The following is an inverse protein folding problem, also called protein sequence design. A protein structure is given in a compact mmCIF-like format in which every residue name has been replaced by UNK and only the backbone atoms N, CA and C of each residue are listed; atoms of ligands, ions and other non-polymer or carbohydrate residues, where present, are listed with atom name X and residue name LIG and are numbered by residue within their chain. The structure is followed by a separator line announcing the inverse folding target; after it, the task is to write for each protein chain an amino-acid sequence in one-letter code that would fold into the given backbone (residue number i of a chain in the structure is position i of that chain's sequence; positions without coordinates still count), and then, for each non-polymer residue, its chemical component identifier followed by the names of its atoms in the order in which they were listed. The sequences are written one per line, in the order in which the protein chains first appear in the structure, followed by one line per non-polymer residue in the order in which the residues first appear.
data_IF_444330811984
#
_entry.id   IF_444330811984
#
_cell.length_a   1.000
_cell.length_b   1.000
_cell.length_c   1.000
_cell.angle_alpha   90.00
_cell.angle_beta   90.00
_cell.angle_gamma   90.00
#
_symmetry.space_group_name_H-M   'P 1'
#
loop_
_entity.id
_entity.type
_entity.pdbx_description
1 polymer ?
#
# COMPACT_ATOMS: atom_id res chain seq x y z
N UNK A 1 18.03 -45.99 -44.10
CA UNK A 1 16.92 -47.55 -43.25
C UNK A 1 17.08 -46.97 -41.92
N UNK A 2 16.06 -46.93 -40.92
CA UNK A 2 14.39 -47.46 -41.80
C UNK A 2 13.82 -46.61 -40.94
N UNK A 3 12.47 -45.86 -41.19
CA UNK A 3 11.29 -45.06 -40.82
C UNK A 3 10.90 -45.35 -39.74
N UNK A 4 10.76 -44.94 -39.04
CA UNK A 4 9.24 -45.31 -37.85
C UNK A 4 7.80 -44.26 -38.01
N UNK A 5 6.57 -44.50 -38.71
CA UNK A 5 5.61 -43.86 -38.77
C UNK A 5 4.61 -43.85 -37.71
N UNK A 6 4.37 -43.32 -36.88
CA UNK A 6 2.65 -43.82 -36.20
C UNK A 6 1.90 -42.74 -36.82
N UNK A 7 0.82 -43.96 -37.72
CA UNK A 7 -0.37 -42.83 -37.85
C UNK A 7 -1.49 -43.31 -37.07
N UNK A 8 -2.18 -42.62 -36.32
CA UNK A 8 -3.95 -42.70 -35.71
C UNK A 8 -4.46 -41.65 -36.80
N UNK A 9 -5.67 -42.54 -37.06
CA UNK A 9 -6.54 -41.74 -37.79
C UNK A 9 -8.08 -41.07 -37.45
N UNK A 10 -8.68 -40.53 -38.17
CA UNK A 10 -9.81 -39.66 -38.12
C UNK A 10 -11.14 -40.30 -38.05
N UNK A 11 -12.14 -39.91 -37.43
CA UNK A 11 -13.36 -40.26 -37.38
C UNK A 11 -14.34 -38.84 -36.90
N UNK A 12 -14.64 -38.36 -38.67
CA UNK A 12 -15.48 -37.63 -38.46
C UNK A 12 -17.13 -38.31 -39.12
N UNK A 13 -18.07 -37.55 -38.17
CA UNK A 13 -19.36 -37.43 -38.81
C UNK A 13 -20.12 -36.68 -38.34
N UNK A 14 -20.44 -36.14 -38.82
CA UNK A 14 -21.57 -34.51 -39.30
C UNK A 14 -22.91 -35.30 -38.64
N UNK A 15 -23.82 -34.69 -37.96
CA UNK A 15 -25.27 -34.10 -38.67
C UNK A 15 -25.86 -33.67 -37.35
N UNK A 16 -26.22 -32.19 -38.19
CA UNK A 16 -27.50 -31.15 -37.63
C UNK A 16 -28.72 -31.31 -36.73
N UNK A 17 -29.11 -29.85 -36.42
CA UNK A 17 -30.22 -30.11 -35.99
C UNK A 17 -31.09 -29.59 -34.54
N UNK A 18 -31.13 -28.03 -34.46
CA UNK A 18 -31.95 -27.78 -33.71
C UNK A 18 -32.89 -27.61 -32.39
N UNK A 19 -33.27 -26.70 -32.01
CA UNK A 19 -34.25 -26.52 -30.42
C UNK A 19 -33.90 -27.56 -29.94
N UNK A 20 -34.84 -26.76 -28.27
CA UNK A 20 -34.67 -25.69 -27.88
C UNK A 20 -35.16 -25.76 -26.16
N UNK A 21 -34.79 -24.07 -25.50
CA UNK A 21 -35.31 -24.79 -24.38
C UNK A 21 -36.24 -24.69 -23.70
N UNK A 22 -36.33 -25.58 -22.87
CA UNK A 22 -38.03 -25.46 -21.84
C UNK A 22 -38.33 -26.79 -21.75
N UNK A 23 -38.64 -26.93 -20.22
CA UNK A 23 -39.26 -28.21 -19.31
C UNK A 23 -38.72 -29.74 -19.90
N UNK A 24 -38.29 -30.36 -18.72
CA UNK A 24 -39.25 -30.84 -17.97
C UNK A 24 -38.35 -31.18 -16.56
N UNK A 25 -39.38 -31.07 -15.59
CA UNK A 25 -39.05 -31.37 -14.28
C UNK A 25 -39.47 -32.69 -13.47
N UNK A 26 -38.48 -33.15 -12.93
CA UNK A 26 -39.06 -34.10 -11.96
C UNK A 26 -38.79 -35.22 -11.89
N UNK A 27 -38.20 -36.27 -11.24
CA UNK A 27 -38.15 -37.40 -10.64
C UNK A 27 -38.27 -39.01 -10.84
N UNK A 28 -37.36 -39.43 -10.22
CA UNK A 28 -37.38 -40.81 -9.65
C UNK A 28 -36.72 -40.94 -8.45
N UNK A 29 -36.54 -41.87 -7.38
CA UNK A 29 -36.27 -41.46 -6.13
C UNK A 29 -35.85 -42.98 -6.09
N UNK A 30 -35.01 -43.56 -5.18
CA UNK A 30 -35.26 -44.62 -4.46
C UNK A 30 -34.49 -45.95 -5.08
N UNK A 31 -33.81 -46.87 -4.72
CA UNK A 31 -33.37 -47.54 -3.67
C UNK A 31 -31.89 -47.98 -3.41
N UNK A 32 -31.11 -48.17 -2.55
CA UNK A 32 -30.88 -49.02 -1.26
C UNK A 32 -30.23 -48.32 -0.37
N UNK A 33 -31.06 -49.08 1.59
CA UNK A 33 -30.29 -49.24 2.59
C UNK A 33 -28.90 -49.53 2.60
N UNK A 34 -28.06 -48.95 3.88
CA UNK A 34 -28.14 -49.18 5.30
C UNK A 34 -27.60 -49.89 6.02
N UNK A 35 -26.37 -49.67 6.80
CA UNK A 35 -25.82 -50.40 7.83
C UNK A 35 -25.27 -49.09 8.37
N UNK A 36 -24.72 -48.38 9.24
CA UNK A 36 -25.22 -48.66 10.27
C UNK A 36 -24.52 -47.75 11.52
N UNK A 37 -25.23 -47.24 12.73
CA UNK A 37 -25.18 -46.31 13.64
C UNK A 37 -23.55 -46.48 14.65
N UNK A 38 -22.78 -45.53 14.90
CA UNK A 38 -22.23 -45.72 16.04
C UNK A 38 -21.88 -44.20 16.27
N UNK A 39 -22.77 -43.52 16.98
CA UNK A 39 -22.30 -41.77 17.80
C UNK A 39 -21.34 -41.66 18.59
N UNK A 40 -20.22 -41.57 18.16
CA UNK A 40 -19.46 -40.94 19.04
C UNK A 40 -19.29 -38.91 19.12
N UNK A 41 -20.13 -38.76 20.17
CA UNK A 41 -20.15 -37.20 21.00
C UNK A 41 -18.96 -36.43 20.94
N UNK A 42 -18.02 -36.23 20.25
CA UNK A 42 -16.78 -35.39 20.37
C UNK A 42 -17.54 -33.85 20.59
N UNK A 43 -17.50 -33.80 21.72
CA UNK A 43 -17.82 -32.66 22.45
C UNK A 43 -16.61 -31.05 22.05
N UNK A 44 -16.59 -30.69 20.57
CA UNK A 44 -15.63 -29.99 20.38
C UNK A 44 -16.01 -28.37 21.34
N UNK A 45 -15.14 -27.71 21.97
CA UNK A 45 -15.49 -26.57 22.72
C UNK A 45 -15.47 -25.37 21.39
N UNK A 46 -16.59 -25.08 20.55
CA UNK A 46 -16.43 -23.69 20.11
C UNK A 46 -15.86 -22.47 21.35
N UNK A 47 -14.62 -21.88 20.54
CA UNK A 47 -14.40 -20.77 20.71
C UNK A 47 -15.20 -19.56 20.99
N UNK A 48 -15.56 -18.89 21.70
CA UNK A 48 -16.71 -17.55 21.40
C UNK A 48 -16.02 -16.69 20.66
N UNK A 49 -17.33 -16.73 19.44
CA UNK A 49 -16.97 -15.56 18.26
C UNK A 49 -16.76 -14.14 18.81
N UNK A 50 -15.78 -13.97 18.82
CA UNK A 50 -15.50 -12.64 19.24
C UNK A 50 -15.65 -11.64 17.86
N UNK A 51 -16.51 -11.18 17.49
CA UNK A 51 -16.38 -10.12 16.70
C UNK A 51 -15.13 -9.11 16.49
N UNK A 52 -14.29 -10.03 15.27
CA UNK A 52 -12.87 -8.85 14.64
C UNK A 52 -13.55 -7.88 14.76
N UNK A 53 -13.26 -7.06 15.41
CA UNK A 53 -13.35 -5.33 15.30
C UNK A 53 -12.36 -4.75 13.99
N UNK A 54 -12.34 -4.82 12.83
CA UNK A 54 -11.79 -4.53 12.03
C UNK A 54 -11.24 -2.73 11.68
N UNK A 55 -10.35 -2.32 12.34
CA UNK A 55 -9.90 -1.39 12.15
C UNK A 55 -9.19 -0.71 10.67
N UNK A 56 -10.52 -0.57 9.93
CA UNK A 56 -10.16 0.21 8.34
C UNK A 56 -9.69 1.65 9.22
N UNK A 57 -8.14 1.54 9.33
CA UNK A 57 -6.97 2.67 9.02
C UNK A 57 -6.80 3.16 7.75
N UNK A 58 -6.71 4.63 7.51
CA UNK A 58 -6.38 5.30 6.20
C UNK A 58 -5.49 6.10 6.25
N UNK A 59 -4.26 5.06 4.96
CA UNK A 59 -3.28 6.37 4.74
C UNK A 59 -3.45 7.77 5.37
N UNK A 60 -3.07 8.56 5.65
CA UNK A 60 -3.75 9.89 5.86
C UNK A 60 -4.20 10.19 7.53
N UNK A 61 -5.01 9.40 7.89
CA UNK A 61 -5.84 9.66 8.46
C UNK A 61 -6.39 8.33 9.68
N UNK A 62 -6.35 8.49 10.77
CA UNK A 62 -6.68 7.65 11.86
C UNK A 62 -8.59 7.06 11.95
N UNK A 63 -8.87 6.18 11.50
CA UNK A 63 -10.30 5.86 11.61
C UNK A 63 -10.93 4.59 11.64
N UNK A 64 -11.15 4.24 12.87
CA UNK A 64 -11.89 3.08 13.84
C UNK A 64 -12.90 2.99 13.23
N UNK A 65 -13.65 1.84 13.14
CA UNK A 65 -14.98 0.58 13.23
C UNK A 65 -16.05 1.48 13.96
N UNK A 66 -16.96 2.28 12.99
CA UNK A 66 -18.33 2.37 13.51
C UNK A 66 -19.20 1.41 14.38
N UNK A 67 -19.96 1.76 15.49
CA UNK A 67 -21.05 1.28 15.81
C UNK A 67 -22.41 2.64 15.67
N UNK A 68 -23.42 1.78 15.85
CA UNK A 68 -25.30 3.05 15.39
C UNK A 68 -25.94 2.59 16.52
N UNK A 69 -26.40 3.29 17.58
CA UNK A 69 -27.41 2.72 18.23
C UNK A 69 -28.44 4.39 18.14
N UNK A 70 -29.93 3.54 18.37
CA UNK A 70 -30.81 4.35 17.86
C UNK A 70 -31.83 5.06 18.88
N UNK A 71 -32.73 6.27 18.37
CA UNK A 71 -33.41 7.14 18.76
C UNK A 71 -34.69 7.60 18.63
N UNK A 72 -35.47 8.49 18.93
CA UNK A 72 -36.92 8.80 18.99
C UNK A 72 -37.45 9.65 17.44
N UNK A 73 -38.49 9.82 17.14
CA UNK A 73 -39.25 9.56 15.69
C UNK A 73 -38.63 11.19 15.43
N UNK A 74 -38.74 12.86 16.05
CA UNK A 74 -38.12 13.75 15.86
C UNK A 74 -36.43 13.92 16.02
N UNK A 75 -35.88 12.90 16.43
CA UNK A 75 -34.41 12.18 16.43
C UNK A 75 -34.15 11.63 15.43
N UNK A 76 -35.47 10.86 14.90
CA UNK A 76 -35.27 10.03 13.74
C UNK A 76 -35.69 11.25 12.36
N UNK A 77 -35.74 12.33 12.29
CA UNK A 77 -35.83 13.01 11.23
C UNK A 77 -34.60 13.67 11.41
N UNK A 78 -34.08 13.91 12.76
CA UNK A 78 -32.82 14.72 12.41
C UNK A 78 -31.78 13.98 12.74
N UNK A 79 -31.88 12.52 13.08
CA UNK A 79 -31.08 11.43 13.26
C UNK A 79 -30.85 10.35 11.49
N UNK A 80 -31.95 10.50 10.57
CA UNK A 80 -32.03 10.32 9.48
C UNK A 80 -31.29 11.20 8.67
N UNK A 81 -31.55 12.59 8.81
CA UNK A 81 -30.54 13.68 8.09
C UNK A 81 -29.20 13.63 8.81
N UNK A 82 -28.76 13.23 9.93
CA UNK A 82 -27.40 13.49 10.22
C UNK A 82 -26.87 12.03 9.62
N UNK A 83 -27.79 11.20 9.43
CA UNK A 83 -27.14 9.46 9.25
C UNK A 83 -27.01 9.66 7.59
N UNK A 84 -27.77 10.54 6.90
CA UNK A 84 -27.51 10.98 5.47
C UNK A 84 -26.22 11.73 5.41
N UNK A 85 -25.92 12.92 6.09
CA UNK A 85 -25.06 13.52 5.84
C UNK A 85 -23.45 12.35 6.24
N UNK A 86 -23.58 11.99 7.39
CA UNK A 86 -22.36 11.02 7.86
C UNK A 86 -22.14 10.33 6.79
N UNK A 87 -23.28 9.64 6.41
CA UNK A 87 -23.42 8.32 4.92
C UNK A 87 -22.42 8.93 3.70
N UNK A 88 -23.26 10.21 3.56
CA UNK A 88 -23.07 10.76 1.79
C UNK A 88 -21.20 11.11 2.58
N UNK A 89 -20.87 12.27 3.20
CA UNK A 89 -19.28 12.69 3.66
C UNK A 89 -18.10 11.68 3.92
N UNK A 90 -19.29 10.46 4.98
CA UNK A 90 -17.99 9.22 4.99
C UNK A 90 -17.92 8.16 3.75
N UNK A 91 -18.54 8.63 2.58
CA UNK A 91 -18.52 8.11 1.41
C UNK A 91 -17.88 8.91 0.49
N UNK A 92 -18.01 10.23 0.80
CA UNK A 92 -16.58 10.92 -0.33
C UNK A 92 -15.63 10.96 0.39
N UNK A 93 -15.18 10.51 1.64
CA UNK A 93 -14.16 10.39 2.56
C UNK A 93 -13.73 9.33 2.12
N UNK A 94 -14.02 8.30 1.57
CA UNK A 94 -13.67 6.92 1.09
C UNK A 94 -13.15 6.62 -0.30
N UNK A 95 -14.52 7.36 -0.85
CA UNK A 95 -14.35 7.07 -2.50
C UNK A 95 -13.01 7.81 -3.17
N UNK A 96 -13.03 9.11 -2.65
CA UNK A 96 -12.53 10.25 -3.28
C UNK A 96 -10.81 10.71 -2.06
N UNK A 97 -10.86 9.84 -1.83
CA UNK A 97 -9.18 9.46 -0.66
C UNK A 97 -7.86 9.48 -1.79
N UNK A 98 -7.18 10.52 -2.07
CA UNK A 98 -5.94 10.74 -2.59
C UNK A 98 -4.79 9.36 -2.40
N UNK A 99 -4.82 9.21 -1.02
CA UNK A 99 -4.49 7.41 -1.02
C UNK A 99 -5.66 6.94 0.33
N UNK A 100 -5.83 5.88 -0.08
CA UNK A 100 -6.36 4.87 1.17
C UNK A 100 -5.42 3.62 1.76
N UNK A 101 -5.88 3.14 2.37
CA UNK A 101 -5.08 2.85 3.42
C UNK A 101 -5.31 0.89 2.15
N UNK A 102 -3.95 0.42 2.59
CA UNK A 102 -3.93 -0.92 2.14
C UNK A 102 -3.52 -2.30 3.11
N UNK A 103 -4.07 -2.31 4.04
CA UNK A 103 -3.80 -2.98 5.13
C UNK A 103 -4.80 -4.25 5.14
N UNK A 104 -6.25 -4.04 4.49
CA UNK A 104 -6.93 -5.15 3.76
C UNK A 104 -6.83 -5.50 2.62
N UNK A 105 -5.18 -5.28 1.68
CA UNK A 105 -5.19 -5.39 0.66
C UNK A 105 -3.17 -5.99 1.02
N UNK A 106 -3.03 -6.06 1.87
CA UNK A 106 -1.88 -7.12 2.44
C UNK A 106 -1.56 -8.33 1.34
N UNK A 107 -0.69 -8.22 0.53
CA UNK A 107 -0.12 -9.40 0.24
C UNK A 107 0.12 -10.30 0.52
N UNK A 108 -0.57 -11.99 0.47
CA UNK A 108 -0.26 -13.47 1.24
C UNK A 108 1.34 -13.44 1.73
N UNK A 109 1.72 -13.51 2.84
CA UNK A 109 3.04 -13.66 3.61
C UNK A 109 3.33 -15.29 3.20
N UNK A 110 4.62 -15.76 2.96
CA UNK A 110 4.71 -17.08 3.05
C UNK A 110 6.02 -17.47 4.20
N UNK A 111 5.97 -18.58 4.61
CA UNK A 111 7.02 -19.12 6.12
C UNK A 111 8.45 -19.44 4.86
N UNK A 112 8.15 -20.05 4.16
CA UNK A 112 9.04 -20.09 3.31
C UNK A 112 9.69 -19.75 2.11
N UNK A 113 10.72 -19.04 1.44
CA UNK A 113 10.64 -18.46 -0.08
C UNK A 113 10.81 -19.58 -0.74
N UNK A 114 10.34 -20.06 -2.05
CA UNK A 114 10.31 -21.04 -2.97
C UNK A 114 11.75 -21.02 -3.67
N UNK A 115 11.91 -22.56 -3.77
CA UNK A 115 13.40 -22.74 -4.22
C UNK A 115 14.74 -22.53 -3.04
N UNK A 116 15.73 -22.50 -3.77
CA UNK A 116 17.40 -22.22 -3.16
C UNK A 116 16.78 -21.00 -1.98
N UNK A 117 18.06 -20.83 -1.16
CA UNK A 117 18.69 -20.00 -0.62
C UNK A 117 18.31 -18.76 -1.06
N UNK A 118 17.71 -17.11 -0.40
CA UNK A 118 18.53 -15.98 -1.11
C UNK A 118 19.56 -15.73 -1.30
N UNK A 119 19.60 -15.45 -2.63
CA UNK A 119 21.32 -15.01 -3.29
C UNK A 119 21.33 -13.79 -4.08
N UNK A 120 21.37 -12.81 -3.86
CA UNK A 120 20.64 -11.44 -4.10
C UNK A 120 21.53 -11.15 -5.27
N UNK A 121 21.69 -10.96 -6.94
CA UNK A 121 21.79 -10.32 -7.82
C UNK A 121 21.86 -8.48 -7.63
N UNK A 122 23.25 -7.97 -8.31
CA UNK A 122 23.23 -6.43 -8.15
C UNK A 122 21.72 -5.75 -9.56
N UNK A 123 21.59 -5.04 -8.87
CA UNK A 123 20.17 -4.58 -9.50
C UNK A 123 20.61 -4.51 -11.31
N UNK A 124 19.71 -5.14 -12.01
CA UNK A 124 19.86 -5.24 -13.50
C UNK A 124 20.07 -3.57 -14.40
N UNK A 125 21.39 -3.68 -15.19
CA UNK A 125 21.53 -2.11 -15.13
C UNK A 125 20.38 -1.23 -16.20
N UNK A 126 19.58 -1.51 -16.15
CA UNK A 126 18.23 -0.90 -17.10
C UNK A 126 17.30 -1.15 -16.49
N UNK A 127 17.10 -1.20 -15.02
CA UNK A 127 15.82 -1.12 -14.34
C UNK A 127 15.49 0.67 -14.33
N UNK A 128 16.25 1.45 -14.05
CA UNK A 128 15.97 3.03 -13.93
C UNK A 128 15.15 3.31 -15.40
N UNK A 129 15.75 2.94 -16.35
CA UNK A 129 15.20 3.19 -17.45
C UNK A 129 13.95 2.74 -17.78
N UNK A 130 14.24 1.31 -17.24
CA UNK A 130 12.22 0.83 -17.46
C UNK A 130 11.60 1.20 -16.51
N UNK A 131 11.48 1.51 -15.46
CA UNK A 131 10.74 2.07 -14.20
C UNK A 131 10.37 3.39 -14.83
N UNK A 132 11.22 4.24 -15.32
CA UNK A 132 10.90 5.63 -15.87
C UNK A 132 9.77 5.63 -16.87
N UNK A 133 10.04 5.01 -17.58
CA UNK A 133 9.14 4.65 -18.85
C UNK A 133 7.78 3.95 -19.01
N UNK A 134 8.00 3.11 -17.76
CA UNK A 134 6.59 2.13 -17.80
C UNK A 134 5.31 3.30 -16.73
N UNK A 135 4.43 3.45 -17.25
CA UNK A 135 3.42 4.19 -17.30
C UNK A 135 2.60 3.97 -15.96
N UNK A 136 2.93 2.43 -15.26
CA UNK A 136 2.48 1.88 -14.07
C UNK A 136 3.75 1.61 -13.05
N UNK A 137 4.78 2.30 -13.66
CA UNK A 137 5.95 1.75 -12.60
C UNK A 137 6.33 0.34 -12.25
N UNK A 138 5.99 -0.16 -13.21
CA UNK A 138 6.57 -1.87 -13.30
C UNK A 138 7.53 -2.07 -13.92
N UNK A 139 8.41 -2.91 -13.66
CA UNK A 139 9.74 -3.68 -14.54
C UNK A 139 9.39 -5.31 -14.93
N UNK A 140 10.08 -5.45 -15.89
CA UNK A 140 10.39 -6.95 -16.49
C UNK A 140 11.77 -7.21 -15.68
N UNK A 141 11.34 -8.39 -15.18
CA UNK A 141 12.40 -9.22 -14.66
C UNK A 141 12.94 -10.30 -14.79
N UNK A 142 13.62 -11.14 -15.29
CA UNK A 142 13.95 -12.67 -15.06
C UNK A 142 13.65 -13.26 -13.77
N UNK A 143 13.64 -14.51 -13.64
CA UNK A 143 13.74 -15.66 -13.04
C UNK A 143 14.78 -15.43 -12.39
N UNK A 144 15.27 -14.83 -10.63
CA UNK A 144 16.46 -14.69 -10.44
C UNK A 144 16.29 -13.71 -9.12
N UNK A 145 17.28 -13.53 -8.01
CA UNK A 145 17.34 -12.82 -6.87
C UNK A 145 17.55 -11.26 -7.00
N UNK A 146 16.99 -10.82 -6.71
CA UNK A 146 17.87 -9.51 -6.74
C UNK A 146 17.58 -8.55 -5.54
N UNK A 147 18.38 -7.55 -5.14
CA UNK A 147 18.41 -6.28 -4.18
C UNK A 147 18.07 -5.40 -5.26
N UNK A 148 17.27 -4.42 -4.78
CA UNK A 148 17.42 -3.33 -5.17
C UNK A 148 17.39 -2.19 -4.57
N UNK A 149 18.30 -1.16 -4.23
CA UNK A 149 18.12 0.40 -3.63
C UNK A 149 17.00 0.84 -4.10
N UNK A 150 15.81 1.29 -2.67
CA UNK A 150 14.83 2.38 -2.82
C UNK A 150 15.48 3.53 -1.99
N UNK A 151 14.93 4.56 -2.54
CA UNK A 151 14.29 5.90 -1.18
C UNK A 151 13.38 5.39 -0.97
N UNK A 152 12.54 5.77 0.09
CA UNK A 152 11.31 5.42 0.75
C UNK A 152 11.09 6.97 1.00
N UNK A 153 9.77 6.69 1.24
CA UNK A 153 9.16 8.06 1.29
C UNK A 153 7.75 7.81 2.75
N UNK A 154 7.75 8.60 3.42
CA UNK A 154 6.29 8.65 4.01
C UNK A 154 4.80 8.80 3.61
N UNK A 155 3.80 7.84 4.21
CA UNK A 155 2.54 7.87 3.52
C UNK A 155 1.64 7.87 4.36
N UNK A 156 2.09 8.52 5.24
CA UNK A 156 1.02 9.33 6.48
C UNK A 156 1.57 10.47 7.28
N UNK A 157 0.58 11.50 6.86
CA UNK A 157 1.35 12.59 8.20
C UNK A 157 0.69 12.33 10.00
N UNK A 158 1.59 12.98 10.53
CA UNK A 158 1.22 12.68 12.01
C UNK A 158 1.49 11.02 12.58
N UNK A 159 2.63 10.26 12.33
CA UNK A 159 2.32 8.85 12.89
C UNK A 159 4.14 8.87 12.65
N UNK A 160 4.98 8.01 13.48
CA UNK A 160 6.22 7.66 13.69
C UNK A 160 6.99 7.18 12.48
N UNK A 161 7.85 7.57 12.62
CA UNK A 161 9.12 6.53 11.68
C UNK A 161 10.32 6.39 12.34
N UNK A 162 10.15 4.79 13.03
CA UNK A 162 11.25 4.41 14.07
C UNK A 162 12.24 4.07 13.26
N UNK A 163 13.25 3.86 13.62
CA UNK A 163 14.20 3.18 12.87
C UNK A 163 14.20 1.75 12.89
N UNK A 164 14.19 0.72 11.98
CA UNK A 164 14.28 -0.64 11.88
C UNK A 164 13.27 -1.58 11.75
N UNK A 165 11.95 -0.81 11.73
CA UNK A 165 10.40 -1.48 11.84
C UNK A 165 10.71 -2.35 10.82
N UNK A 166 9.43 -3.65 10.76
CA UNK A 166 9.09 -4.73 10.14
C UNK A 166 7.86 -4.00 8.82
N UNK A 167 7.89 -4.18 7.39
CA UNK A 167 7.16 -3.54 6.59
C UNK A 167 6.53 -4.98 6.17
N UNK A 168 5.17 -4.98 5.96
CA UNK A 168 4.56 -5.96 4.98
C UNK A 168 4.21 -5.33 3.40
N UNK A 169 4.44 -6.22 2.33
CA UNK A 169 4.42 -5.60 1.27
C UNK A 169 2.36 -5.64 0.56
N UNK A 170 1.77 -4.51 0.13
CA UNK A 170 0.68 -3.51 0.07
C UNK A 170 0.74 -2.94 -1.62
N UNK A 171 -0.36 -3.55 -1.94
CA UNK A 171 -0.49 -2.55 -3.24
C UNK A 171 -0.91 -0.89 -3.24
N UNK A 172 -0.27 0.20 -3.64
CA UNK A 172 -1.17 1.57 -3.30
C UNK A 172 -2.72 1.76 -4.13
N UNK A 173 -3.04 2.37 -2.95
CA UNK A 173 -4.55 2.29 -3.53
C UNK A 173 -5.08 4.09 -2.95
N UNK A 174 -6.19 4.36 -3.35
CA UNK A 174 -6.83 5.87 -3.30
C UNK A 174 -6.79 6.27 -5.20
N UNK A 175 -7.63 7.45 -4.72
CA UNK A 175 -7.65 8.18 -6.22
C UNK A 175 -6.45 8.84 -7.05
N UNK A 176 -5.67 8.85 -6.12
CA UNK A 176 -4.59 9.62 -6.84
C UNK A 176 -3.11 8.49 -5.87
N UNK A 177 -3.13 6.98 -6.26
CA UNK A 177 -2.27 5.87 -6.14
C UNK A 177 -1.12 6.17 -7.33
N UNK A 178 -2.01 6.40 -8.52
CA UNK A 178 -1.32 5.96 -9.79
C UNK A 178 -0.56 7.52 -9.70
N UNK A 179 -0.72 8.58 -9.40
CA UNK A 179 -0.08 9.84 -9.36
C UNK A 179 1.03 9.64 -8.58
N UNK A 180 0.96 9.11 -7.46
CA UNK A 180 2.58 8.24 -6.36
C UNK A 180 3.00 7.63 -7.26
N UNK A 181 2.46 6.52 -7.46
CA UNK A 181 3.44 5.58 -7.88
C UNK A 181 4.07 6.33 -9.49
N UNK A 182 3.61 6.81 -10.37
CA UNK A 182 4.25 7.70 -11.17
C UNK A 182 5.37 8.36 -11.16
N UNK A 183 5.17 9.08 -9.92
CA UNK A 183 6.10 9.65 -8.76
C UNK A 183 7.20 9.31 -8.75
N UNK A 184 7.41 8.29 -8.03
CA UNK A 184 7.96 7.29 -7.42
C UNK A 184 9.07 6.58 -8.98
N UNK A 185 8.02 6.14 -9.54
CA UNK A 185 8.43 5.72 -10.80
C UNK A 185 9.69 6.64 -11.75
N UNK A 186 9.10 8.34 -11.55
CA UNK A 186 9.66 8.90 -12.79
C UNK A 186 10.79 9.63 -12.11
N UNK A 187 10.45 9.58 -10.63
CA UNK A 187 11.64 10.08 -9.96
C UNK A 187 13.06 9.28 -10.43
N UNK A 188 13.13 7.98 -9.80
CA UNK A 188 13.93 7.14 -9.65
C UNK A 188 15.08 7.54 -10.14
N UNK A 189 16.38 7.26 -10.04
CA UNK A 189 17.89 7.89 -9.83
C UNK A 189 17.78 8.99 -10.08
N UNK A 190 17.06 9.82 -10.29
CA UNK A 190 16.98 11.67 -10.19
C UNK A 190 17.76 11.90 -9.37
N UNK A 191 18.68 13.27 -9.51
CA UNK A 191 19.43 13.95 -8.89
C UNK A 191 18.31 14.90 -7.95
N UNK A 192 17.12 15.13 -7.85
CA UNK A 192 15.66 16.06 -7.27
C UNK A 192 16.15 15.31 -5.47
N UNK A 193 16.41 15.99 -4.69
CA UNK A 193 16.63 15.91 -3.29
C UNK A 193 15.27 15.33 -2.98
N UNK A 194 15.44 13.93 -1.88
CA UNK A 194 14.72 13.64 -1.53
C UNK A 194 13.48 14.56 -0.13
N UNK A 195 14.02 15.06 0.27
CA UNK A 195 13.73 15.99 0.91
C UNK A 195 12.39 16.99 0.19
N UNK A 196 12.52 17.25 -1.14
CA UNK A 196 11.61 17.82 -2.05
C UNK A 196 10.76 16.80 -2.49
N UNK A 197 11.20 16.03 -2.92
CA UNK A 197 10.21 14.53 -3.36
C UNK A 197 9.12 14.36 -1.80
N UNK A 198 9.33 14.42 -0.74
CA UNK A 198 8.61 14.51 0.62
C UNK A 198 7.67 15.11 0.51
N UNK A 199 7.91 16.22 0.51
CA UNK A 199 7.25 16.93 0.49
C UNK A 199 6.02 17.25 -0.47
N UNK A 200 6.67 17.07 -2.19
CA UNK A 200 5.57 16.97 -3.12
C UNK A 200 4.58 15.42 -2.64
N UNK A 201 5.21 14.25 -2.07
CA UNK A 201 4.49 12.96 -1.77
C UNK A 201 3.60 13.76 -0.54
N UNK A 202 3.57 14.67 0.41
CA UNK A 202 2.61 14.78 1.58
C UNK A 202 1.67 15.75 0.93
N UNK A 203 2.04 16.40 -0.15
CA UNK A 203 0.82 17.33 -0.55
C UNK A 203 -0.05 16.78 -1.76
N UNK A 204 0.78 15.28 -2.28
CA UNK A 204 -0.53 14.65 -3.08
C UNK A 204 -1.51 13.86 -2.36
N UNK A 205 -0.43 13.29 -1.32
CA UNK A 205 -1.11 12.47 -0.43
C UNK A 205 -2.24 13.18 0.38
N UNK A 206 -2.21 14.29 0.64
CA UNK A 206 -3.63 15.19 1.38
C UNK A 206 -4.39 15.73 0.02
N UNK A 207 -4.43 15.38 -1.19
CA UNK A 207 -4.92 15.89 -2.67
C UNK A 207 -4.64 17.35 -1.92
N UNK A 208 -3.63 17.71 -2.50
CA UNK A 208 -3.47 19.39 -2.54
C UNK A 208 -3.50 19.77 -4.18
N UNK A 209 -4.41 20.60 -4.55
CA UNK A 209 -4.75 21.01 -6.39
C UNK A 209 -3.03 21.71 -6.39
N UNK A 210 -2.71 21.42 -8.11
CA UNK A 210 -1.54 22.28 -8.56
C UNK A 210 -1.19 23.91 -8.25
N UNK A 211 -2.15 24.35 -8.02
CA UNK A 211 -2.52 25.55 -7.85
C UNK A 211 -1.85 26.36 -6.46
N UNK A 212 -2.14 24.87 -5.04
CA UNK A 212 -1.74 25.36 -3.92
C UNK A 212 -0.35 24.73 -3.57
N UNK A 213 0.17 23.97 -4.47
CA UNK A 213 1.85 24.06 -4.83
C UNK A 213 2.63 25.01 -4.69
N UNK A 214 3.99 25.20 -4.01
CA UNK A 214 4.92 25.90 -4.21
C UNK A 214 5.01 26.47 -5.59
N UNK A 215 6.47 27.33 -6.39
CA UNK A 215 6.84 27.36 -7.49
C UNK A 215 7.61 26.31 -7.84
N UNK A 216 8.51 25.85 -6.73
CA UNK A 216 9.70 24.61 -6.88
C UNK A 216 9.20 23.23 -6.67
N UNK A 217 7.99 22.87 -6.01
CA UNK A 217 7.20 21.91 -6.00
C UNK A 217 5.92 21.49 -7.40
N UNK A 218 5.79 22.77 -8.27
CA UNK A 218 5.26 22.75 -9.21
C UNK A 218 6.05 22.40 -10.94
N UNK A 219 7.37 22.78 -10.41
CA UNK A 219 8.08 22.46 -11.40
C UNK A 219 8.57 20.84 -11.21
N UNK A 220 8.21 20.14 -10.15
CA UNK A 220 8.78 19.01 -9.87
C UNK A 220 7.27 18.51 -10.59
N UNK A 221 6.82 18.83 -10.48
CA UNK A 221 5.25 17.65 -10.75
C UNK A 221 5.16 18.23 -12.33
N UNK A 222 5.93 19.32 -12.78
CA UNK A 222 5.92 19.50 -14.53
C UNK A 222 6.96 19.01 -15.02
N UNK A 223 7.87 18.48 -15.01
CA UNK A 223 9.09 17.67 -14.82
C UNK A 223 8.28 15.58 -14.82
N UNK A 224 7.98 15.75 -13.48
CA UNK A 224 7.46 14.34 -13.91
C UNK A 224 6.04 13.74 -13.57
N UNK A 225 5.31 14.71 -13.64
CA UNK A 225 3.83 14.43 -13.33
C UNK A 225 3.06 15.28 -14.37
N UNK A 226 3.31 15.77 -15.82
CA UNK A 226 3.11 16.30 -16.49
C UNK A 226 1.84 16.43 -17.03
N UNK A 227 1.38 14.73 -17.29
CA UNK A 227 0.00 14.34 -18.00
C UNK A 227 -0.94 14.49 -16.62
N UNK A 228 -1.06 14.20 -15.22
CA UNK A 228 -1.46 14.20 -14.29
C UNK A 228 -2.09 15.62 -13.83
N UNK A 229 -1.63 16.75 -14.26
CA UNK A 229 -1.73 18.36 -13.97
C UNK A 229 -3.33 18.28 -13.87
N UNK A 230 -4.18 17.88 -15.18
CA UNK A 230 -5.33 18.33 -15.13
C UNK A 230 -6.65 17.14 -13.72
N UNK A 231 -5.91 16.37 -12.99
CA UNK A 231 -6.73 15.61 -12.44
C UNK A 231 -5.79 16.56 -11.15
N UNK A 232 -4.83 17.24 -11.34
CA UNK A 232 -4.66 17.91 -9.94
C UNK A 232 -5.29 19.23 -9.47
N UNK A 233 -5.95 19.40 -10.46
CA UNK A 233 -7.42 20.94 -10.59
C UNK A 233 -8.26 21.18 -9.44
N UNK A 234 -8.59 20.40 -8.74
CA UNK A 234 -9.32 20.32 -7.62
C UNK A 234 -8.67 19.47 -6.25
N UNK A 235 -8.79 20.05 -5.57
CA UNK A 235 -8.52 19.46 -4.09
C UNK A 235 -9.40 18.78 -3.63
N UNK A 236 -9.04 17.85 -2.18
CA UNK A 236 -9.43 16.54 -2.04
C UNK A 236 -10.88 17.53 -1.07
N UNK A 237 -10.19 17.92 -0.31
CA UNK A 237 -11.03 19.50 0.36
C UNK A 237 -11.96 20.83 0.10
N UNK A 238 -11.71 20.28 -0.92
CA UNK A 238 -12.41 21.32 -2.07
C UNK A 238 -14.03 20.45 -2.68
N UNK A 239 -13.44 18.91 -2.96
CA UNK A 239 -14.78 17.99 -3.27
C UNK A 239 -15.31 17.55 -1.97
N UNK A 240 -14.80 17.58 -0.63
CA UNK A 240 -16.03 17.19 0.78
C UNK A 240 -16.94 18.75 0.88
N UNK A 241 -16.03 20.26 0.60
CA UNK A 241 -16.53 21.04 0.44
C UNK A 241 -17.91 21.39 -0.71
N UNK A 242 -17.89 20.72 -1.88
CA UNK A 242 -18.66 20.78 -2.59
C UNK A 242 -19.57 19.96 -2.61
N UNK A 243 -19.44 18.69 -1.84
CA UNK A 243 -20.28 17.78 -1.48
C UNK A 243 -21.52 18.02 0.05
N UNK A 244 -20.93 19.02 0.65
CA UNK A 244 -21.40 19.52 1.78
C UNK A 244 -22.79 20.68 0.87
N UNK A 245 -21.89 21.46 0.14
CA UNK A 245 -23.07 22.46 -0.71
C UNK A 245 -23.96 22.01 -1.11
N UNK A 246 -23.93 20.75 -1.93
CA UNK A 246 -24.60 19.84 -2.45
C UNK A 246 -25.84 19.47 -1.43
N UNK A 247 -25.99 18.76 -0.56
CA UNK A 247 -26.67 18.83 0.77
C UNK A 247 -26.98 20.10 1.34
N UNK A 248 -26.24 21.10 1.53
CA UNK A 248 -26.97 22.06 1.99
C UNK A 248 -28.48 22.63 0.96
N UNK A 249 -27.84 22.34 -0.36
CA UNK A 249 -29.06 22.91 -1.22
C UNK A 249 -30.11 21.84 -1.17
N UNK A 250 -29.90 20.73 -1.16
CA UNK A 250 -31.28 19.65 -0.63
C UNK A 250 -31.69 19.51 0.39
N UNK A 251 -31.09 19.96 1.52
CA UNK A 251 -31.53 19.77 2.55
C UNK A 251 -31.88 21.45 3.50
N UNK A 252 -33.04 21.95 3.38
CA UNK A 252 -33.39 23.17 4.09
C UNK A 252 -32.86 23.07 5.67
N UNK A 253 -32.23 24.37 5.63
CA UNK A 253 -31.79 24.57 7.65
C UNK A 253 -30.90 24.13 7.79
N UNK A 254 -30.22 23.07 7.20
CA UNK A 254 -28.87 22.78 7.37
C UNK A 254 -27.35 23.89 7.58
N UNK A 255 -26.84 23.45 9.00
CA UNK A 255 -25.74 24.53 9.32
C UNK A 255 -24.87 24.48 8.41
N UNK A 256 -24.19 25.87 8.68
CA UNK A 256 -22.46 25.44 7.84
C UNK A 256 -21.56 23.90 8.10
N UNK A 257 -20.58 23.68 7.34
CA UNK A 257 -20.05 22.67 7.55
C UNK A 257 -19.27 23.14 9.09
N UNK A 258 -18.48 23.77 8.76
CA UNK A 258 -17.80 24.28 10.24
C UNK A 258 -18.66 24.27 11.22
N UNK A 259 -19.90 24.57 11.76
CA UNK A 259 -20.74 24.71 12.49
C UNK A 259 -20.85 22.93 12.90
N UNK A 260 -21.37 22.35 11.78
CA UNK A 260 -21.46 21.13 11.47
C UNK A 260 -20.34 19.65 12.47
N UNK A 261 -19.17 20.35 11.67
CA UNK A 261 -17.87 19.19 12.36
C UNK A 261 -18.31 18.46 13.33
N UNK A 262 -18.19 18.70 14.56
CA UNK A 262 -17.84 18.78 15.77
C UNK A 262 -19.47 17.65 16.15
N UNK A 263 -20.62 17.67 15.95
CA UNK A 263 -21.71 16.52 15.63
C UNK A 263 -21.45 15.17 14.79
N UNK A 264 -20.88 15.69 13.41
CA UNK A 264 -20.26 14.91 12.35
C UNK A 264 -19.31 13.24 13.43
N UNK A 265 -19.09 13.01 14.26
CA UNK A 265 -18.08 12.56 15.47
C UNK A 265 -16.78 11.97 13.97
N UNK A 266 -16.65 11.22 14.07
CA UNK A 266 -15.30 10.65 13.11
C UNK A 266 -15.67 11.05 11.78
N UNK A 267 -16.18 11.25 11.01
CA UNK A 267 -16.59 12.11 9.68
C UNK A 267 -15.92 13.57 9.68
N UNK A 268 -16.32 14.28 10.38
CA UNK A 268 -15.81 15.27 11.35
C UNK A 268 -14.76 15.61 11.47
N UNK A 269 -13.98 14.53 12.41
CA UNK A 269 -12.51 14.92 13.19
C UNK A 269 -11.86 14.50 11.84
N UNK A 270 -12.13 13.39 11.07
CA UNK A 270 -11.39 13.37 10.07
C UNK A 270 -11.09 14.77 9.10
N UNK A 271 -12.15 15.70 8.88
CA UNK A 271 -12.34 16.91 7.94
C UNK A 271 -11.32 17.81 8.62
N UNK A 272 -11.53 17.76 10.15
CA UNK A 272 -10.92 18.74 10.90
C UNK A 272 -9.52 18.53 10.49
N UNK A 273 -8.83 17.62 10.50
CA UNK A 273 -7.56 17.10 10.17
C UNK A 273 -6.82 17.01 9.04
N UNK A 274 -7.69 17.14 8.17
CA UNK A 274 -7.30 17.34 6.80
C UNK A 274 -7.81 18.27 6.28
N UNK A 275 -8.28 19.53 6.72
CA UNK A 275 -7.77 20.96 6.57
C UNK A 275 -6.82 21.26 7.88
N UNK A 276 -6.54 20.98 8.59
CA UNK A 276 -5.40 20.91 9.50
C UNK A 276 -3.95 20.70 8.42
N UNK A 277 -4.27 19.31 8.33
CA UNK A 277 -2.50 19.22 7.44
C UNK A 277 -2.50 20.10 6.08
N UNK A 278 -3.63 20.51 5.60
CA UNK A 278 -3.59 21.92 4.49
C UNK A 278 -3.05 22.58 4.62
N UNK A 279 -3.72 23.32 5.73
CA UNK A 279 -2.67 24.58 6.21
C UNK A 279 -1.21 24.72 6.52
N UNK A 280 -0.92 23.18 7.33
CA UNK A 280 0.26 22.98 7.48
C UNK A 280 0.95 22.95 6.60
N UNK A 281 0.87 22.57 5.08
CA UNK A 281 1.52 22.39 4.21
C UNK A 281 1.85 23.66 3.29
N UNK A 282 0.53 24.61 3.28
CA UNK A 282 0.22 25.47 2.72
C UNK A 282 1.64 26.67 3.61
N UNK A 283 1.35 26.65 5.08
CA UNK A 283 2.41 27.65 6.08
C UNK A 283 3.37 27.45 5.83
N UNK A 284 4.27 26.36 5.64
CA UNK A 284 5.21 25.85 5.33
C UNK A 284 5.87 25.52 3.86
N UNK A 285 5.16 25.71 3.26
CA UNK A 285 5.52 25.38 1.74
C UNK A 285 6.48 23.93 1.56
N UNK A 286 7.38 24.53 0.99
CA UNK A 286 8.73 23.49 0.24
C UNK A 286 9.09 22.97 1.76
N UNK A 287 9.63 23.90 2.96
CA UNK A 287 10.06 23.51 3.97
C UNK A 287 9.99 22.29 4.97
N UNK A 288 11.03 21.62 4.10
CA UNK A 288 11.14 19.70 4.66
C UNK A 288 10.93 19.88 6.37
N UNK A 289 12.16 20.65 6.70
CA UNK A 289 12.57 20.19 8.19
C UNK A 289 11.01 20.98 9.28
N UNK A 290 10.45 21.91 8.82
CA UNK A 290 9.49 22.43 9.45
C UNK A 290 8.49 21.37 9.41
N UNK A 291 7.56 20.84 7.88
CA UNK A 291 7.11 19.68 8.02
C UNK A 291 7.11 18.98 8.52
N UNK A 292 8.52 17.96 8.48
CA UNK A 292 8.85 16.66 8.99
C UNK A 292 8.70 16.78 10.51
N UNK A 293 8.99 17.66 11.49
CA UNK A 293 9.03 18.01 12.88
C UNK A 293 7.40 18.43 13.52
N UNK A 294 7.04 18.42 12.31
CA UNK A 294 5.32 18.46 12.03
C UNK A 294 4.22 17.02 12.26
N UNK A 295 5.12 16.52 11.03
CA UNK A 295 4.19 15.17 10.16
C UNK A 295 4.88 14.10 11.08
N UNK A 296 6.03 14.03 11.42
CA UNK A 296 6.66 13.09 12.22
C UNK A 296 7.05 12.87 13.07
N UNK A 297 6.35 13.06 13.77
CA UNK A 297 6.13 13.30 15.53
C UNK A 297 7.60 11.83 16.33
N UNK A 298 8.15 12.10 17.15
CA UNK A 298 9.37 11.48 17.74
C UNK A 298 8.88 10.48 18.49
N UNK A 299 8.70 9.18 18.64
CA UNK A 299 8.08 8.12 19.60
C UNK A 299 8.74 6.48 19.14
N UNK A 300 8.20 5.72 19.55
CA UNK A 300 8.52 4.55 19.55
C UNK A 300 7.58 3.31 19.10
N UNK A 301 7.96 2.81 17.89
CA UNK A 301 7.14 1.92 17.72
C UNK A 301 6.70 0.90 18.75
N UNK A 302 5.24 0.69 18.81
CA UNK A 302 4.43 -0.19 19.67
C UNK A 302 4.60 -1.84 20.12
N UNK A 303 4.81 -2.09 18.62
CA UNK A 303 5.35 -3.28 18.16
C UNK A 303 6.88 -3.37 18.30
N UNK A 304 7.89 -4.10 18.78
CA UNK A 304 8.98 -4.47 18.46
C UNK A 304 9.09 -5.82 17.32
N UNK A 305 9.45 -4.85 15.98
CA UNK A 305 9.87 -5.64 14.77
C UNK A 305 11.13 -5.45 13.94
N UNK A 306 11.50 -6.88 14.26
CA UNK A 306 13.50 -5.70 13.75
C UNK A 306 12.72 -6.53 12.21
N UNK A 307 13.37 -5.21 11.44
CA UNK A 307 13.36 -5.54 10.03
C UNK A 307 13.95 -6.40 9.01
N UNK A 308 15.22 -7.63 9.88
CA UNK A 308 15.65 -8.83 9.68
C UNK A 308 14.81 -9.80 9.73
N UNK A 309 13.30 -9.56 10.01
CA UNK A 309 12.60 -11.08 10.27
C UNK A 309 11.03 -10.64 9.33
N UNK A 310 11.45 -9.77 8.33
CA UNK A 310 10.65 -8.92 7.61
C UNK A 310 10.51 -10.48 6.60
N UNK A 311 8.87 -10.76 6.65
CA UNK A 311 8.38 -12.13 5.52
C UNK A 311 8.54 -11.43 4.62
N UNK A 312 8.35 -12.59 3.35
CA UNK A 312 8.19 -12.24 1.82
C UNK A 312 6.83 -12.47 1.78
N UNK A 313 6.45 -11.45 1.36
CA UNK A 313 5.03 -10.97 0.69
C UNK A 313 5.29 -11.70 -0.83
N UNK A 314 3.83 -12.30 -1.36
CA UNK A 314 3.87 -13.08 -2.55
C UNK A 314 3.00 -12.24 -3.37
N UNK A 315 3.70 -10.98 -4.17
CA UNK A 315 3.22 -10.53 -4.95
C UNK A 315 2.57 -10.88 -6.59
N UNK A 316 2.94 -12.05 -6.58
CA UNK A 316 1.95 -13.05 -7.43
C UNK A 316 2.37 -14.69 -7.66
N UNK A 317 1.89 -15.37 -8.36
CA UNK A 317 2.22 -16.27 -8.21
C UNK A 317 3.87 -17.12 -8.55
N UNK A 318 4.88 -16.00 -9.29
CA UNK A 318 6.35 -16.05 -9.47
C UNK A 318 6.71 -15.10 -8.85
N UNK A 319 6.54 -13.85 -8.16
CA UNK A 319 6.89 -12.67 -7.32
C UNK A 319 7.02 -12.71 -6.27
N UNK A 320 7.72 -13.21 -5.81
CA UNK A 320 8.38 -12.68 -4.24
C UNK A 320 9.02 -11.45 -3.85
N UNK A 321 8.63 -10.52 -2.76
CA UNK A 321 9.33 -9.81 -2.35
C UNK A 321 9.19 -9.10 -0.81
N UNK A 322 10.21 -8.44 -0.31
CA UNK A 322 10.25 -7.40 1.09
C UNK A 322 10.73 -6.34 1.52
N UNK A 323 10.26 -5.32 1.90
CA UNK A 323 10.82 -4.55 1.89
C UNK A 323 12.13 -4.57 3.30
N UNK A 324 13.00 -4.38 3.50
CA UNK A 324 14.34 -3.90 4.09
C UNK A 324 14.63 -2.34 4.40
N UNK A 325 13.92 -1.90 6.05
CA UNK A 325 14.82 -0.62 6.02
C UNK A 325 15.01 -0.55 7.51
N UNK A 326 16.42 -0.42 7.85
CA UNK A 326 17.13 -0.22 8.98
C UNK A 326 17.25 0.97 10.00
N UNK A 327 16.60 1.92 8.76
CA UNK A 327 16.64 3.09 8.99
C UNK A 327 14.89 3.92 9.15
N UNK A 328 14.69 4.92 9.58
CA UNK A 328 13.54 5.74 9.63
C UNK A 328 13.26 6.10 7.82
N UNK A 329 12.39 6.93 7.13
CA UNK A 329 11.60 6.93 5.83
C UNK A 329 12.47 8.24 5.38
N UNK A 330 13.94 8.97 6.10
CA UNK A 330 14.57 9.45 4.98
C UNK A 330 16.41 8.61 5.11
N UNK A 331 15.98 7.26 5.69
CA UNK A 331 17.14 6.44 5.14
C UNK A 331 16.82 5.76 3.89
N UNK A 332 17.88 4.98 3.65
CA UNK A 332 17.99 4.41 2.13
C UNK A 332 17.37 2.90 2.90
N UNK A 333 16.13 2.21 1.92
CA UNK A 333 15.95 0.99 1.98
C UNK A 333 16.78 0.32 0.97
N UNK A 334 16.15 -0.91 1.09
CA UNK A 334 16.53 -2.21 0.22
C UNK A 334 14.74 -3.04 0.07
N UNK A 335 14.78 -3.15 -1.31
CA UNK A 335 13.79 -4.23 -1.37
C UNK A 335 14.18 -5.15 -2.44
N UNK A 336 13.92 -6.81 -1.76
CA UNK A 336 14.67 -7.66 -2.04
C UNK A 336 13.49 -8.42 -3.20
N UNK A 337 13.79 -9.33 -3.87
CA UNK A 337 12.42 -9.29 -5.05
C UNK A 337 13.28 -10.67 -5.26
N UNK A 338 12.33 -11.67 -5.63
CA UNK A 338 12.73 -13.13 -6.11
C UNK A 338 11.73 -12.93 -6.76
N UNK A 339 11.96 -13.32 -8.58
CA UNK A 339 11.26 -13.87 -8.96
C UNK A 339 11.43 -15.74 -9.47
N UNK A 340 10.45 -16.71 -9.46
CA UNK A 340 10.34 -17.87 -9.90
C UNK A 340 9.78 -18.03 -11.44
N UNK A 341 10.63 -19.38 -12.13
CA UNK A 341 10.14 -19.79 -13.30
C UNK A 341 8.10 -20.02 -13.28
N UNK A 342 7.55 -20.06 -13.95
CA UNK A 342 6.51 -20.01 -14.11
C UNK A 342 6.19 -22.26 -13.96
N UNK A 343 6.98 -22.98 -14.54
CA UNK A 343 7.09 -24.11 -14.51
C UNK A 343 7.90 -24.78 -13.41
N UNK A 344 8.18 -24.02 -12.20
CA UNK A 344 8.63 -24.14 -11.04
C UNK A 344 7.95 -23.73 -10.08
N UNK A 345 6.67 -23.16 -9.70
CA UNK A 345 5.06 -23.25 -8.97
C UNK A 345 4.79 -24.16 -8.81
N UNK A 346 4.45 -24.58 -7.42
CA UNK A 346 4.29 -26.25 -6.68
C UNK A 346 5.48 -27.34 -6.43
N UNK A 347 6.46 -27.22 -6.71
CA UNK A 347 7.41 -27.95 -6.09
C UNK A 347 7.64 -28.34 -4.92
N UNK A 348 8.29 -29.61 -4.37
CA UNK A 348 8.91 -29.33 -3.60
C UNK A 348 10.76 -29.23 -3.59
N UNK A 349 10.87 -28.84 -2.43
CA UNK A 349 12.11 -28.45 -2.21
C UNK A 349 13.43 -29.22 -2.98
N UNK A 350 13.42 -30.33 -2.91
CA UNK A 350 14.27 -31.56 -3.54
C UNK A 350 13.62 -31.39 -5.02
N UNK A 351 12.72 -30.85 -5.90
CA UNK A 351 12.45 -31.11 -7.12
C UNK A 351 12.82 -29.89 -8.02
N UNK A 352 13.09 -28.85 -6.63
CA UNK A 352 13.37 -27.38 -8.00
C UNK A 352 15.36 -27.66 -8.46
N UNK A 353 15.78 -28.32 -7.49
CA UNK A 353 17.38 -28.69 -7.96
C UNK A 353 17.43 -29.38 -8.89
N UNK A 354 16.25 -30.58 -9.33
CA UNK A 354 15.93 -30.91 -10.71
C UNK A 354 15.51 -30.51 -11.49
N UNK A 355 14.64 -29.61 -11.41
CA UNK A 355 14.08 -28.57 -12.44
C UNK A 355 14.59 -27.92 -13.02
N UNK A 356 15.47 -27.15 -12.03
CA UNK A 356 16.41 -25.90 -12.42
C UNK A 356 17.78 -26.66 -13.31
N UNK A 357 18.07 -27.40 -13.54
CA UNK A 357 18.91 -28.53 -14.15
C UNK A 357 18.68 -28.82 -15.14
N UNK A 358 17.15 -29.23 -15.14
CA UNK A 358 16.49 -29.82 -16.60
C UNK A 358 15.86 -28.69 -17.36
N UNK A 359 15.64 -27.48 -17.06
CA UNK A 359 15.40 -26.18 -17.60
C UNK A 359 16.96 -25.67 -18.11
N UNK A 360 17.89 -25.67 -17.10
CA UNK A 360 19.31 -25.82 -17.81
C UNK A 360 19.75 -26.62 -19.03
N UNK A 361 18.82 -27.51 -19.02
CA UNK A 361 19.46 -28.35 -20.12
C UNK A 361 18.43 -28.57 -21.28
N UNK A 362 16.82 -28.36 -20.70
CA UNK A 362 16.16 -27.76 -22.13
C UNK A 362 15.87 -26.52 -22.18
N UNK A 363 16.09 -25.84 -22.84
CA UNK A 363 16.51 -24.12 -23.16
C UNK A 363 14.97 -23.85 -23.39
N UNK A 364 14.44 -24.33 -21.77
CA UNK A 364 13.25 -23.19 -21.70
C UNK A 364 13.67 -21.70 -21.34
N UNK A 365 13.42 -21.01 -22.66
CA UNK A 365 13.52 -19.58 -22.19
C UNK A 365 12.77 -18.94 -21.16
N UNK A 366 14.06 -18.21 -20.53
CA UNK A 366 13.41 -17.52 -19.41
C UNK A 366 12.32 -16.80 -19.61
N UNK A 367 11.18 -16.67 -19.09
CA UNK A 367 10.31 -15.72 -19.65
C UNK A 367 10.38 -14.53 -18.25
N UNK A 368 10.31 -13.25 -19.06
CA UNK A 368 10.22 -12.15 -17.96
C UNK A 368 8.75 -11.92 -17.25
N UNK A 369 9.12 -11.56 -16.40
CA UNK A 369 7.40 -11.63 -15.77
C UNK A 369 8.14 -9.93 -14.82
N UNK A 370 6.38 -9.39 -14.98
CA UNK A 370 6.05 -8.19 -14.80
C UNK A 370 6.60 -7.61 -13.65
N UNK A 371 7.01 -6.92 -12.90
CA UNK A 371 7.08 -6.59 -11.21
C UNK A 371 6.31 -5.04 -10.76
N UNK A 372 5.40 -4.73 -9.99
CA UNK A 372 5.33 -3.58 -10.36
C UNK A 372 5.62 -2.45 -8.81
N UNK A 373 7.18 -2.26 -9.30
CA UNK A 373 7.79 -1.91 -7.90
C UNK A 373 7.33 -0.33 -7.34
N UNK A 374 7.33 0.06 -7.88
CA UNK A 374 6.54 1.85 -7.65
C UNK A 374 5.77 2.04 -7.41
N UNK A 375 4.52 0.97 -7.52
CA UNK A 375 3.03 0.85 -6.82
C UNK A 375 3.08 0.16 -5.62
N UNK A 376 4.10 -0.02 -4.72
CA UNK A 376 4.36 -1.19 -3.47
C UNK A 376 4.54 -0.08 -2.71
N UNK A 377 3.73 -0.27 -1.41
CA UNK A 377 3.84 0.11 -0.03
C UNK A 377 4.56 -0.63 0.94
N UNK A 378 4.72 -0.28 2.18
CA UNK A 378 5.30 -1.03 3.03
C UNK A 378 4.02 -0.08 4.11
N UNK A 379 3.36 -1.34 4.22
CA UNK A 379 2.40 -1.36 5.73
C UNK A 379 3.42 -2.00 7.26
N UNK A 380 3.44 -0.90 8.52
CA UNK A 380 4.02 -1.28 9.14
C UNK A 380 3.25 -2.01 10.26
N UNK A 381 1.53 -2.68 10.08
CA UNK A 381 0.54 -3.61 10.77
C UNK A 381 0.87 -2.78 12.15
N UNK A 382 0.98 -1.26 12.41
CA UNK A 382 0.88 -0.89 13.58
C UNK A 382 0.44 0.69 12.95
N UNK A 383 -0.67 0.87 13.53
CA UNK A 383 -1.36 2.77 13.43
C UNK A 383 -0.80 3.42 13.69
N UNK A 384 0.35 3.42 14.94
CA UNK A 384 1.20 4.66 15.09
C UNK A 384 2.43 4.62 14.32
N UNK A 385 2.90 4.26 13.32
CA UNK A 385 3.98 3.86 12.48
C UNK A 385 3.50 4.31 11.01
N UNK A 386 4.28 5.09 10.20
CA UNK A 386 4.59 5.67 9.18
C UNK A 386 4.74 3.99 7.97
N UNK A 387 3.68 3.89 7.38
CA UNK A 387 3.88 3.61 6.01
C UNK A 387 4.66 4.54 5.38
N UNK A 388 6.05 3.31 4.59
CA UNK A 388 6.85 3.59 3.41
C UNK A 388 6.36 3.22 1.77
N UNK A 389 6.25 4.54 0.86
CA UNK A 389 6.88 4.34 -0.56
C UNK A 389 7.72 4.48 -0.85
N UNK A 390 8.28 3.64 -2.17
CA UNK A 390 9.35 3.59 -2.68
C UNK A 390 9.85 4.04 -3.75
N UNK A 391 10.59 4.67 -4.31
CA UNK A 391 11.70 4.59 -5.35
C UNK A 391 12.94 4.16 -5.71
N UNK A 392 12.62 3.40 -6.46
CA UNK A 392 14.21 2.74 -6.91
C UNK A 392 15.36 3.19 -7.11
N UNK A 393 16.66 3.00 -6.67
CA UNK A 393 17.80 4.22 -6.59
C UNK A 393 19.05 3.72 -7.33
N UNK A 394 19.91 4.40 -8.22
CA UNK A 394 21.12 3.29 -8.27
C UNK A 394 21.56 2.79 -7.54
N UNK A 395 23.09 1.81 -7.81
CA UNK A 395 23.59 1.31 -6.91
C UNK A 395 24.55 2.42 -5.79
N UNK A 396 24.75 2.30 -5.14
CA UNK A 396 25.77 3.49 -4.46
C UNK A 396 27.17 3.42 -4.57
N UNK A 397 27.67 3.04 -5.27
CA UNK A 397 28.87 2.47 -5.93
C UNK A 397 29.82 4.00 -6.59
N UNK A 398 29.17 4.64 -6.93
CA UNK A 398 28.63 6.36 -7.42
C UNK A 398 28.86 7.40 -6.59
N UNK A 399 28.11 7.25 -5.10
CA UNK A 399 27.87 8.09 -4.14
C UNK A 399 29.05 8.49 -3.38
N UNK A 400 30.30 8.33 -3.62
CA UNK A 400 31.93 8.52 -3.11
C UNK A 400 32.03 10.25 -3.95
N UNK A 401 31.31 10.46 -4.73
CA UNK A 401 31.42 11.85 -5.34
C UNK A 401 30.52 13.03 -5.60
N UNK A 402 29.60 12.71 -4.75
CA UNK A 402 28.72 13.62 -4.59
C UNK A 402 27.89 14.01 -3.48
N UNK A 403 28.29 14.94 -2.55
CA UNK A 403 28.18 14.99 -0.92
C UNK A 403 26.61 15.02 -0.93
N UNK A 404 25.97 14.08 -0.87
CA UNK A 404 24.70 14.22 0.25
C UNK A 404 25.05 14.27 1.09
N UNK A 405 24.77 15.04 2.48
CA UNK A 405 24.70 15.12 3.68
C UNK A 405 23.78 14.26 4.03
N UNK A 406 24.37 13.18 4.81
CA UNK A 406 23.61 12.25 5.52
C UNK A 406 22.99 13.29 6.82
N UNK A 407 21.58 13.35 6.63
CA UNK A 407 21.21 14.04 7.94
C UNK A 407 21.06 12.94 8.81
N UNK A 408 22.31 12.97 10.02
CA UNK A 408 22.44 11.99 10.97
C UNK A 408 21.52 13.01 11.91
N UNK A 409 20.06 12.60 11.91
CA UNK A 409 19.23 12.69 13.41
C UNK A 409 19.85 11.67 14.59
N UNK A 410 20.89 12.58 14.76
CA UNK A 410 21.53 11.98 16.04
C UNK A 410 20.81 12.37 17.52
N UNK A 411 20.40 10.84 18.27
CA UNK A 411 20.23 10.54 19.41
C UNK A 411 21.03 11.40 19.85
N UNK A 412 21.28 12.87 20.65
CA UNK A 412 22.32 12.69 21.49
C UNK A 412 21.63 12.69 22.78
N UNK A 413 21.66 11.30 23.30
CA UNK A 413 21.28 10.97 25.06
C UNK A 413 22.06 12.23 25.82
N UNK A 414 21.14 13.11 26.77
CA UNK A 414 21.45 14.31 27.79
C UNK A 414 22.06 13.31 28.76
N UNK A 415 23.22 13.52 29.06
CA UNK A 415 23.96 13.26 29.99
C UNK A 415 24.13 14.58 30.59
N UNK A 416 23.11 15.44 31.63
CA UNK A 416 23.64 16.59 32.22
C UNK A 416 24.56 16.57 33.09
N UNK A 417 25.69 17.66 32.95
CA UNK A 417 26.38 17.77 33.90
C UNK A 417 26.19 17.49 35.05
N UNK A 418 26.75 16.95 35.82
CA UNK A 418 26.50 17.14 37.18
C UNK A 418 27.21 18.55 38.19
N UNK A 419 26.46 19.12 38.36
CA UNK A 419 26.55 20.34 39.26
C UNK A 419 26.30 20.29 41.00
N UNK A 420 27.28 19.42 41.57
CA UNK A 420 27.23 19.84 42.90
C UNK A 420 27.12 21.15 43.52
N UNK A 421 26.47 21.28 44.37
CA UNK A 421 26.50 22.73 45.13
C UNK A 421 25.40 23.69 45.84
N UNK A 422 25.28 23.63 46.96
CA UNK A 422 24.26 23.71 47.59
C UNK A 422 23.15 24.91 47.83
N UNK A 423 22.32 25.33 48.19
CA UNK A 423 21.31 26.07 49.31
C UNK A 423 21.63 27.32 49.67
N UNK A 424 21.12 28.49 49.18
CA UNK A 424 20.41 29.31 50.80
C UNK A 424 19.65 30.26 49.75
N UNK A 425 18.41 30.19 50.43
CA UNK A 425 17.47 31.16 50.68
C UNK A 425 17.46 32.42 49.78
N UNK A 426 16.55 33.28 49.64
CA UNK A 426 15.48 33.64 50.11
C UNK A 426 14.12 33.56 49.35
#
# INVERSE_FOLDING_TARGET
MVKHLLLIRVARRDTDSSLSWGQRLRQSLQSHALVGLAALTVSLPMPPLQAATVTAGFFGLPIPSLPIPGGSIEDVLKGAVSDQLIKTLGSTLTTESPISSSSEALFPTVSQLPGRAFNPQAMPPNLISQIRSAADGSVTLLPGDYRIPVNVFCMKVSAHSPAGHRYLLAPLKGKSADIITALNARSAGTLTPHSQLQVLSWNLQSGMKYEELTPELRTIVDQFLPDYKSRLSQSFYERIESTWSNLSGAIPGLPSMDSSLGRLGRVGQTIVTLRQTRETLMRYGNNFESLSRTFVPTGQATTSGSSANTPWSQISPQVYARLMTQGTYADPGELQVRVVNAGSIGLQPGQWVAATSLAGTLNLAAVPVKVPLAGLVGDPQDASVQPLSMSPKPDDKDEEESGSGSLQIQEKGFSGPQRSDPLNQV
#
